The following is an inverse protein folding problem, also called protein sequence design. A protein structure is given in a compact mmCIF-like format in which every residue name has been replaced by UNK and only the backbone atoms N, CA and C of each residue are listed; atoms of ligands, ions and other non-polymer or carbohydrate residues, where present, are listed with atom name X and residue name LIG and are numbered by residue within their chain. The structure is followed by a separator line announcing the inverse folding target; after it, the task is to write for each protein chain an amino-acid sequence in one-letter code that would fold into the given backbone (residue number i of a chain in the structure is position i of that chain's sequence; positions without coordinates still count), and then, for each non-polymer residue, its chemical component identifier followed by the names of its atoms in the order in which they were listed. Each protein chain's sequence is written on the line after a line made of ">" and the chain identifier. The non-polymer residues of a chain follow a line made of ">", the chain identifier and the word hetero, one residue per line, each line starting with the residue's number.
data_IF_806553446378
#
_entry.id   IF_806553446378
#
_cell.length_a   1.000
_cell.length_b   1.000
_cell.length_c   1.000
_cell.angle_alpha   90.00
_cell.angle_beta   90.00
_cell.angle_gamma   90.00
#
_symmetry.space_group_name_H-M   'P 1'
#
loop_
_entity.id
_entity.type
_entity.pdbx_description
1 polymer ?
#
# COMPACT_ATOMS: atom_id res chain seq x y z
N UNK A 1 -14.24 -25.07 15.52
CA UNK A 1 -12.96 -24.69 15.30
C UNK A 1 -11.91 -25.58 14.09
N UNK A 2 -12.15 -25.94 12.78
CA UNK A 2 -11.37 -26.56 11.92
C UNK A 2 -10.22 -25.26 11.66
N UNK A 3 -8.93 -26.31 11.27
CA UNK A 3 -7.78 -26.22 10.76
C UNK A 3 -7.60 -25.10 9.84
N UNK A 4 -9.03 -25.06 9.03
CA UNK A 4 -9.33 -24.62 8.30
C UNK A 4 -9.37 -22.59 8.28
N UNK A 5 -10.37 -22.96 9.47
CA UNK A 5 -10.69 -21.17 10.14
C UNK A 5 -9.69 -20.85 10.80
N UNK A 6 -8.75 -21.60 11.20
CA UNK A 6 -7.41 -20.82 12.15
C UNK A 6 -6.64 -20.46 10.54
N UNK A 7 -6.44 -21.04 9.37
CA UNK A 7 -5.48 -20.30 8.57
C UNK A 7 -6.29 -18.86 7.91
N UNK A 8 -7.46 -19.19 8.13
CA UNK A 8 -8.47 -18.18 6.99
C UNK A 8 -8.03 -17.07 7.81
N UNK A 9 -8.46 -16.93 9.45
CA UNK A 9 -8.60 -15.84 10.30
C UNK A 9 -7.00 -15.36 10.38
N UNK A 10 -5.57 -15.62 10.28
CA UNK A 10 -4.73 -15.43 10.68
C UNK A 10 -4.44 -14.16 9.10
N UNK A 11 -4.99 -14.96 7.98
CA UNK A 11 -4.94 -13.95 7.05
C UNK A 11 -5.32 -12.72 6.94
N UNK A 12 -6.59 -13.22 7.31
CA UNK A 12 -7.57 -11.37 7.49
C UNK A 12 -7.23 -10.75 8.34
N UNK A 13 -6.50 -11.36 9.24
CA UNK A 13 -5.85 -10.40 10.05
C UNK A 13 -4.73 -9.63 9.89
N UNK A 14 -3.87 -10.52 8.78
CA UNK A 14 -2.67 -9.82 8.64
C UNK A 14 -2.92 -9.00 7.33
N UNK A 15 -4.25 -9.05 6.55
CA UNK A 15 -5.08 -7.92 5.59
C UNK A 15 -5.80 -6.49 6.20
N UNK A 16 -6.35 -6.69 7.26
CA UNK A 16 -6.81 -5.86 8.24
C UNK A 16 -5.40 -5.16 9.13
N UNK A 17 -4.78 -5.48 9.52
CA UNK A 17 -3.51 -4.85 9.82
C UNK A 17 -2.52 -4.10 9.11
N UNK A 18 -2.81 -4.64 7.68
CA UNK A 18 -1.84 -4.02 6.42
C UNK A 18 -3.05 -2.54 6.38
N UNK A 19 -4.13 -3.07 5.64
CA UNK A 19 -4.87 -1.65 5.61
C UNK A 19 -4.99 -0.51 6.70
N UNK A 20 -4.92 -1.00 8.28
CA UNK A 20 -4.86 0.14 9.01
C UNK A 20 -3.28 1.01 9.42
N UNK A 21 -2.52 0.43 8.76
CA UNK A 21 -1.42 0.61 8.60
C UNK A 21 -1.28 1.87 7.39
N UNK A 22 -2.35 1.25 6.20
CA UNK A 22 -2.22 2.74 5.06
C UNK A 22 -3.27 3.37 5.45
N UNK A 23 -4.13 3.60 5.95
CA UNK A 23 -5.21 4.20 6.34
C UNK A 23 -4.23 5.44 7.37
N UNK A 24 -3.52 4.57 8.39
CA UNK A 24 -2.71 5.40 9.38
C UNK A 24 -1.79 6.68 8.65
N UNK A 25 -1.14 6.39 7.27
CA UNK A 25 -0.28 7.34 6.59
C UNK A 25 -1.55 7.84 5.70
N UNK A 26 -2.62 7.67 5.56
CA UNK A 26 -3.36 8.54 5.03
C UNK A 26 -3.90 9.63 5.53
N UNK A 27 -3.90 9.27 6.82
CA UNK A 27 -4.54 10.43 7.69
C UNK A 27 -3.44 11.24 8.66
N UNK A 28 -2.52 11.33 8.31
CA UNK A 28 -1.04 11.65 8.67
C UNK A 28 -1.44 13.33 8.63
N UNK A 29 -2.25 14.06 8.08
CA UNK A 29 -3.18 15.27 7.90
C UNK A 29 -4.11 15.71 8.57
N UNK A 30 -4.80 14.45 9.19
CA UNK A 30 -5.82 14.46 10.04
C UNK A 30 -7.42 14.52 9.04
N UNK A 31 -6.87 14.34 8.05
CA UNK A 31 -8.16 14.30 6.75
C UNK A 31 -8.05 13.70 5.67
N UNK A 32 -8.90 12.74 5.10
CA UNK A 32 -8.93 11.46 3.91
C UNK A 32 -9.20 12.73 2.71
N UNK A 33 -9.30 12.73 1.64
CA UNK A 33 -9.49 13.62 0.14
C UNK A 33 -10.46 12.46 -0.43
N UNK A 34 -11.52 13.24 -1.07
CA UNK A 34 -11.70 11.85 -1.96
C UNK A 34 -11.22 11.02 -3.23
N UNK A 35 -9.71 11.60 -3.29
CA UNK A 35 -8.99 10.78 -3.93
C UNK A 35 -8.65 9.38 -3.03
N UNK A 36 -7.99 10.44 -2.40
CA UNK A 36 -7.32 9.50 -0.85
C UNK A 36 -8.55 8.05 -0.59
N UNK A 37 -10.01 8.57 -0.64
CA UNK A 37 -11.01 7.81 0.42
C UNK A 37 -11.07 6.28 -1.51
N UNK A 38 -11.07 7.13 -2.61
CA UNK A 38 -11.54 5.86 -3.53
C UNK A 38 -10.54 5.05 -3.58
N UNK A 39 -8.84 5.42 -3.52
CA UNK A 39 -7.93 4.33 -2.98
C UNK A 39 -7.98 3.33 -2.13
N UNK A 40 -8.39 3.75 -0.60
CA UNK A 40 -8.73 3.02 0.28
C UNK A 40 -9.90 2.06 -0.10
N UNK A 41 -10.73 2.56 -0.77
CA UNK A 41 -12.34 1.48 -1.08
C UNK A 41 -11.68 0.49 -2.20
N UNK A 42 -10.57 0.74 -2.90
CA UNK A 42 -10.26 -0.19 -3.95
C UNK A 42 -8.86 -1.28 -3.23
N UNK A 43 -8.44 -0.78 -2.14
CA UNK A 43 -7.48 -1.33 -2.04
C UNK A 43 -8.02 -2.31 -0.66
N UNK A 44 -9.13 -1.89 -0.12
CA UNK A 44 -10.01 -2.73 0.95
C UNK A 44 -10.63 -3.96 0.42
N UNK A 45 -10.74 -3.89 -1.00
CA UNK A 45 -11.41 -4.78 -2.42
C UNK A 45 -10.21 -5.96 -2.60
N UNK A 46 -8.93 -5.09 -2.85
CA UNK A 46 -7.83 -5.84 -3.19
C UNK A 46 -7.44 -6.84 -2.28
N UNK A 47 -7.58 -6.42 -0.71
CA UNK A 47 -7.39 -6.99 1.00
C UNK A 47 -8.27 -7.89 1.52
N UNK A 48 -9.41 -7.81 0.66
CA UNK A 48 -10.89 -8.75 0.85
C UNK A 48 -11.07 -7.83 2.39
N UNK A 49 -11.38 -7.25 2.52
CA UNK A 49 -11.89 -6.08 3.51
C UNK A 49 -13.06 -5.98 3.71
N UNK A 50 -13.62 -6.51 4.25
CA UNK A 50 -15.37 -6.95 4.55
C UNK A 50 -15.49 -5.04 4.93
N UNK A 51 -17.00 -4.41 4.57
CA UNK A 51 -17.74 -3.93 4.79
C UNK A 51 -17.90 -3.03 6.58
N UNK A 52 -17.70 -3.90 7.08
CA UNK A 52 -17.44 -3.58 8.72
C UNK A 52 -16.58 -3.66 8.90
N UNK A 53 -15.22 -4.49 8.64
CA UNK A 53 -13.93 -3.63 9.19
C UNK A 53 -13.51 -2.78 9.05
N UNK A 54 -13.84 -2.54 6.85
CA UNK A 54 -13.46 -0.81 6.60
C UNK A 54 -14.03 -0.02 7.68
N UNK A 55 -15.11 0.36 7.75
CA UNK A 55 -15.88 1.34 8.78
C UNK A 55 -15.03 1.33 9.96
N UNK A 56 -14.97 -0.49 10.90
CA UNK A 56 -14.16 -0.20 11.94
C UNK A 56 -12.60 0.13 12.00
N UNK A 57 -11.94 -0.07 11.45
CA UNK A 57 -10.58 0.40 11.15
C UNK A 57 -10.96 2.33 10.31
N UNK A 58 -11.35 2.51 9.35
CA UNK A 58 -10.83 3.64 9.45
C UNK A 58 -11.85 4.37 10.89
N UNK A 59 -12.43 4.26 11.56
CA UNK A 59 -13.08 5.11 12.42
C UNK A 59 -11.52 4.65 14.25
N UNK A 60 -11.29 3.41 14.18
CA UNK A 60 -9.68 3.63 15.01
C UNK A 60 -9.00 2.48 14.11
N UNK A 61 -7.80 3.16 13.21
CA UNK A 61 -6.74 2.36 12.74
C UNK A 61 -5.44 2.32 13.60
N UNK A 62 -5.37 3.19 14.58
CA UNK A 62 -4.56 2.48 15.84
C UNK A 62 -4.97 1.59 16.46
N UNK A 63 -6.22 0.48 16.80
CA UNK A 63 -6.02 -0.43 17.39
C UNK A 63 -5.36 -1.57 16.62
N UNK A 64 -5.14 -1.17 15.63
CA UNK A 64 -4.41 -2.83 14.42
C UNK A 64 -2.40 -2.03 15.15
N UNK A 65 -1.84 -3.54 14.87
CA UNK A 65 -0.58 -3.79 15.25
C UNK A 65 -0.19 -3.08 13.78
N UNK A 66 1.30 -2.42 13.52
CA UNK A 66 1.89 -2.01 12.52
C UNK A 66 2.83 -3.54 12.33
N UNK A 67 2.62 -3.87 11.36
CA UNK A 67 3.41 -4.53 10.75
C UNK A 67 3.99 -4.92 9.62
N UNK A 68 5.41 -4.14 9.18
CA UNK A 68 6.07 -3.54 8.16
C UNK A 68 6.26 -4.73 7.30
N UNK A 69 6.55 -4.47 6.45
CA UNK A 69 6.75 -5.76 5.47
C UNK A 69 8.46 -5.80 6.14
N UNK A 70 9.02 -7.15 6.09
CA UNK A 70 10.37 -7.94 7.12
C UNK A 70 10.95 -7.39 6.16
N UNK A 71 11.42 -8.06 4.63
CA UNK A 71 12.18 -7.97 3.75
C UNK A 71 12.10 -7.24 2.48
N UNK A 72 13.23 -6.71 1.78
CA UNK A 72 13.28 -6.08 0.64
C UNK A 72 11.89 -6.18 -0.44
N UNK A 73 12.22 -7.77 -0.70
CA UNK A 73 11.34 -7.84 -1.62
C UNK A 73 9.71 -7.87 -1.37
N UNK A 74 9.59 -8.12 -0.29
CA UNK A 74 8.33 -7.56 0.24
C UNK A 74 7.58 -6.48 0.45
N UNK A 75 9.08 -5.24 0.32
CA UNK A 75 8.58 -3.67 0.16
C UNK A 75 8.44 -3.75 -1.34
N UNK A 76 9.21 -4.28 -2.10
CA UNK A 76 9.03 -4.12 -3.42
C UNK A 76 7.86 -4.83 -4.36
N UNK A 77 7.17 -5.59 -3.89
CA UNK A 77 6.01 -6.66 -3.92
C UNK A 77 4.47 -5.74 -3.67
N UNK A 78 4.65 -4.90 -2.27
CA UNK A 78 3.96 -3.60 -1.77
C UNK A 78 3.90 -2.44 -2.66
N UNK A 79 5.21 -2.00 -2.80
CA UNK A 79 5.16 -0.60 -3.98
C UNK A 79 4.82 -1.30 -5.74
N UNK A 80 5.03 -2.56 -5.81
CA UNK A 80 4.43 -3.09 -7.28
C UNK A 80 2.51 -2.48 -7.12
N UNK A 81 2.25 -3.32 -6.14
CA UNK A 81 0.75 -3.29 -5.82
C UNK A 81 0.44 -2.26 -6.36
N UNK A 82 0.96 -0.86 -4.73
CA UNK A 82 0.30 0.33 -4.99
C UNK A 82 0.33 1.22 -6.13
N UNK A 83 1.90 1.10 -6.36
CA UNK A 83 1.60 1.68 -8.16
C UNK A 83 1.04 1.33 -9.08
N UNK A 84 0.76 0.09 -9.39
CA UNK A 84 -0.49 -0.18 -10.12
C UNK A 84 -1.33 0.18 -10.23
N UNK A 85 -2.12 0.18 -8.63
CA UNK A 85 -3.30 0.64 -7.96
C UNK A 85 -3.67 2.62 -8.26
N UNK A 86 -2.53 3.10 -7.78
CA UNK A 86 -2.77 4.57 -8.21
C UNK A 86 -2.19 4.96 -10.11
N UNK A 87 -1.71 3.88 -10.80
CA UNK A 87 -1.97 4.00 -12.28
C UNK A 87 -3.34 3.78 -12.61
N UNK A 88 -3.93 2.66 -11.99
CA UNK A 88 -4.99 1.83 -12.57
C UNK A 88 -6.04 2.86 -12.61
N UNK A 89 -6.05 3.84 -11.63
CA UNK A 89 -7.06 5.18 -11.14
C UNK A 89 -7.34 6.15 -12.71
N UNK A 90 -6.08 6.26 -13.32
CA UNK A 90 -5.85 7.55 -14.50
C UNK A 90 -5.47 8.93 -13.98
N UNK A 91 -5.46 8.98 -12.40
CA UNK A 91 -5.51 9.95 -11.55
C UNK A 91 -3.81 9.51 -11.71
N UNK A 92 -2.90 10.64 -12.38
CA UNK A 92 -2.15 11.43 -11.92
C UNK A 92 -2.13 12.80 -10.77
N UNK A 93 -3.21 12.55 -9.93
CA UNK A 93 -3.86 13.19 -9.07
C UNK A 93 -2.53 13.44 -8.26
N UNK A 94 -2.00 14.41 -7.89
CA UNK A 94 -0.59 14.65 -6.76
C UNK A 94 -0.97 14.71 -5.68
N UNK A 95 -1.98 14.34 -5.14
CA UNK A 95 -2.83 13.90 -3.83
C UNK A 95 -2.68 12.44 -3.85
N UNK A 96 -2.86 11.09 -4.68
CA UNK A 96 -2.23 10.37 -4.94
C UNK A 96 -1.02 9.53 -4.84
N UNK A 97 0.12 10.09 -5.48
CA UNK A 97 0.83 10.59 -5.64
C UNK A 97 2.01 10.61 -4.55
N UNK A 98 1.39 11.75 -3.85
CA UNK A 98 2.02 12.11 -2.45
C UNK A 98 1.62 10.97 -1.51
N UNK A 99 0.74 10.86 -1.43
CA UNK A 99 0.00 9.51 -0.12
C UNK A 99 0.76 8.19 -0.79
N UNK A 100 1.33 7.98 -1.98
CA UNK A 100 2.15 6.65 -2.22
C UNK A 100 3.66 7.36 -2.00
N UNK A 101 4.26 8.57 -2.05
CA UNK A 101 5.18 8.58 -1.21
C UNK A 101 5.33 8.47 -0.26
N UNK A 102 4.43 8.72 0.79
CA UNK A 102 4.54 8.66 2.27
C UNK A 102 4.46 7.27 2.78
N UNK A 103 3.55 6.40 1.89
CA UNK A 103 3.55 5.34 1.85
C UNK A 103 4.93 4.42 1.53
N UNK A 104 5.80 4.68 0.92
CA UNK A 104 7.08 4.29 0.89
C UNK A 104 8.01 4.68 1.52
N UNK A 105 7.76 5.48 2.53
CA UNK A 105 8.41 6.05 3.75
C UNK A 105 8.04 5.02 4.42
N UNK A 106 7.03 4.56 4.97
CA UNK A 106 5.84 3.51 5.57
C UNK A 106 6.72 1.77 5.91
N UNK A 107 7.05 1.98 4.11
CA UNK A 107 7.57 0.56 3.83
C UNK A 107 8.65 -0.02 3.84
N UNK A 108 9.54 1.55 4.37
CA UNK A 108 10.78 1.43 4.76
C UNK A 108 12.12 1.98 3.93
N UNK A 109 11.33 2.32 2.98
CA UNK A 109 11.72 3.06 1.51
C UNK A 109 12.83 4.64 2.42
N UNK A 110 14.10 4.61 2.00
CA UNK A 110 14.76 6.03 2.70
C UNK A 110 14.42 6.74 2.04
N UNK A 111 13.73 8.15 3.52
CA UNK A 111 12.89 9.33 2.63
C UNK A 111 14.24 10.03 1.88
N UNK A 112 15.43 9.78 1.81
CA UNK A 112 16.10 10.97 1.09
C UNK A 112 16.09 10.41 -0.92
N UNK A 113 15.36 9.11 -1.04
CA UNK A 113 15.38 8.88 -2.43
C UNK A 113 13.83 8.00 -2.81
N UNK A 114 12.78 8.23 -1.23
CA UNK A 114 11.53 7.66 -1.84
C UNK A 114 10.81 8.35 -2.97
N UNK A 115 11.22 9.72 -3.03
CA UNK A 115 10.54 9.91 -4.01
C UNK A 115 10.82 10.09 -5.42
N UNK A 116 12.20 9.75 -6.01
CA UNK A 116 12.88 8.78 -6.84
C UNK A 116 12.49 7.46 -7.12
N UNK A 117 12.22 6.70 -6.03
CA UNK A 117 11.64 5.23 -6.14
C UNK A 117 10.17 5.52 -6.70
N UNK A 118 9.31 6.58 -6.24
CA UNK A 118 7.94 6.46 -6.65
C UNK A 118 7.52 6.36 -7.80
N UNK A 119 8.64 7.89 -8.56
CA UNK A 119 8.62 8.21 -9.53
C UNK A 119 8.55 7.04 -10.64
N UNK A 120 10.01 6.64 -10.91
CA UNK A 120 10.24 5.03 -11.29
C UNK A 120 9.66 3.90 -11.09
N UNK A 121 9.03 3.58 -10.42
CA UNK A 121 7.40 2.94 -9.97
C UNK A 121 6.71 2.99 -11.35
N UNK A 122 6.11 4.55 -10.71
CA UNK A 122 4.83 5.06 -11.63
C UNK A 122 5.26 4.90 -12.83
N UNK A 123 6.54 5.15 -13.32
CA UNK A 123 7.42 5.38 -14.63
C UNK A 123 7.05 3.68 -15.55
N UNK A 124 7.22 2.47 -14.47
CA UNK A 124 7.68 1.56 -15.33
C UNK A 124 6.30 0.71 -15.10
N UNK A 125 5.30 0.93 -14.28
CA UNK A 125 3.97 0.59 -14.51
C UNK A 125 3.20 0.94 -15.44
N UNK A 126 3.66 1.96 -16.04
CA UNK A 126 3.05 2.98 -16.96
C UNK A 126 3.66 2.48 -18.39
N UNK A 127 4.84 1.89 -18.28
CA UNK A 127 5.39 1.35 -19.73
C UNK A 127 4.53 -0.12 -19.37
N UNK A 128 3.82 -0.50 -18.21
CA UNK A 128 3.28 -2.28 -18.64
C UNK A 128 4.53 -3.18 -18.26
N UNK A 129 5.50 -2.96 -17.49
CA UNK A 129 6.35 -3.99 -17.18
C UNK A 129 5.70 -4.80 -16.09
N UNK A 130 6.54 -6.45 -16.23
CA UNK A 130 5.76 -7.78 -15.36
C UNK A 130 7.02 -7.25 -13.93
N UNK A 131 6.08 -7.97 -12.90
CA UNK A 131 6.70 -7.74 -11.57
C UNK A 131 7.94 -8.17 -11.23
N UNK A 132 8.98 -9.42 -12.38
CA UNK A 132 10.04 -9.55 -11.90
C UNK A 132 11.07 -8.24 -12.48
N UNK A 133 10.37 -7.71 -13.91
CA UNK A 133 11.05 -6.24 -14.36
C UNK A 133 11.24 -5.07 -13.89
N UNK A 134 10.13 -5.00 -12.81
CA UNK A 134 9.93 -4.38 -12.43
C UNK A 134 10.60 -4.01 -10.58
N UNK A 135 10.76 -5.40 -10.00
CA UNK A 135 11.85 -5.59 -9.15
C UNK A 135 13.32 -5.34 -9.27
N UNK A 136 13.41 -6.06 -10.09
CA UNK A 136 14.71 -5.61 -10.76
C UNK A 136 15.21 -4.11 -11.31
N UNK A 137 14.17 -3.70 -11.87
CA UNK A 137 14.82 -1.86 -12.31
C UNK A 137 14.45 -1.02 -11.16
N UNK A 138 14.15 -1.66 -9.92
CA UNK A 138 13.89 -0.67 -8.71
C UNK A 138 14.97 -1.10 -8.16
N UNK A 139 15.47 -2.41 -7.72
CA UNK A 139 16.90 -2.52 -7.07
C UNK A 139 18.09 -1.88 -7.28
N UNK A 140 18.12 -1.75 -8.94
CA UNK A 140 19.59 -1.00 -9.33
C UNK A 140 19.35 0.24 -9.68
N UNK A 141 18.39 1.23 -8.69
CA UNK A 141 18.73 2.25 -8.59
C UNK A 141 19.45 3.08 -7.43
N UNK A 142 19.56 1.70 -6.58
CA UNK A 142 20.22 2.03 -5.04
C UNK A 142 22.17 1.24 -5.41
N UNK A 143 22.49 1.51 -6.46
CA UNK A 143 24.21 1.11 -6.79
C UNK A 143 24.73 2.10 -7.57
#
# INVERSE_FOLDING_TARGET
>A
MSISDLFDSGFQKRNQNHFAAIVRVAMSDGIITDEERAFLDRLARNLHISENDYKEILKDYNSHPINPPVSYERRLERLFDLARMVYADHIKGDEQVILLEKLGVGLGFNPDNTKYIIDKALFLVEKGVDADTFYEEIKNMNH
#
